data_IF_789609857917
#
_entry.id   IF_789609857917
#
_cell.length_a   1.000
_cell.length_b   1.000
_cell.length_c   1.000
_cell.angle_alpha   90.00
_cell.angle_beta   90.00
_cell.angle_gamma   90.00
#
_symmetry.space_group_name_H-M   'P 1'
#
loop_
_entity.id
_entity.type
_entity.pdbx_description
1 polymer ?
#
# COMPACT_ATOMS: atom_id res chain seq x y z
N UNK A 1 -28.01 -3.37 13.28
CA UNK A 1 -27.37 -2.83 12.10
C UNK A 1 -27.22 -1.61 12.64
N UNK A 2 -25.74 -0.80 12.42
CA UNK A 2 -25.76 0.55 12.68
C UNK A 2 -24.95 1.46 11.17
N UNK A 3 -25.27 2.62 11.19
CA UNK A 3 -24.34 3.19 10.59
C UNK A 3 -23.52 4.34 11.08
N UNK A 4 -22.52 4.72 10.81
CA UNK A 4 -21.29 5.70 11.16
C UNK A 4 -21.04 6.13 10.29
N UNK A 5 -20.68 7.58 10.22
CA UNK A 5 -20.41 8.70 9.38
C UNK A 5 -19.20 9.42 10.44
N UNK A 6 -18.27 9.29 9.70
CA UNK A 6 -16.42 10.14 10.21
C UNK A 6 -16.59 9.07 11.72
N UNK A 7 -16.37 8.24 11.72
CA UNK A 7 -16.36 7.28 13.07
C UNK A 7 -14.94 8.08 14.11
N UNK A 8 -14.21 8.48 13.08
CA UNK A 8 -12.89 9.29 14.18
C UNK A 8 -12.93 10.81 13.94
N UNK A 9 -13.80 11.52 13.68
CA UNK A 9 -14.29 13.03 14.46
C UNK A 9 -13.90 13.45 15.56
N UNK A 10 -12.74 13.85 15.83
CA UNK A 10 -12.48 14.54 16.89
C UNK A 10 -11.51 13.95 17.67
N UNK A 11 -11.39 12.27 17.05
CA UNK A 11 -10.60 11.39 18.12
C UNK A 11 -9.13 11.53 17.84
N UNK A 12 -8.44 11.36 18.77
CA UNK A 12 -6.83 11.57 18.30
C UNK A 12 -6.60 9.90 18.06
N UNK A 13 -5.20 10.04 16.91
CA UNK A 13 -4.95 9.20 16.50
C UNK A 13 -4.55 7.82 17.23
N UNK A 14 -4.29 7.62 18.27
CA UNK A 14 -4.29 6.58 19.22
C UNK A 14 -5.66 5.89 19.08
N UNK A 15 -6.67 6.54 19.18
CA UNK A 15 -8.26 5.95 19.01
C UNK A 15 -9.03 5.68 17.99
N UNK A 16 -8.37 6.23 16.57
CA UNK A 16 -8.50 5.80 15.48
C UNK A 16 -8.28 4.45 15.46
N UNK A 17 -7.00 3.97 15.62
CA UNK A 17 -6.08 3.14 15.95
C UNK A 17 -6.39 1.59 16.58
N UNK A 18 -7.53 2.00 17.25
CA UNK A 18 -8.48 1.19 18.22
C UNK A 18 -9.90 1.17 18.27
N UNK A 19 -10.69 1.74 17.68
CA UNK A 19 -11.90 1.32 17.82
C UNK A 19 -12.99 0.98 16.86
N UNK A 20 -12.48 0.39 16.22
CA UNK A 20 -12.54 -0.61 14.91
C UNK A 20 -12.40 -2.36 15.60
N UNK A 21 -11.31 -2.45 16.33
CA UNK A 21 -11.38 -4.02 17.05
C UNK A 21 -12.35 -3.48 18.20
N UNK A 22 -11.98 -2.61 19.02
CA UNK A 22 -13.37 -2.22 20.16
C UNK A 22 -14.75 -2.57 20.06
N UNK A 23 -14.97 -1.85 18.72
CA UNK A 23 -16.38 -2.05 17.84
C UNK A 23 -17.05 -3.33 18.14
N UNK A 24 -16.20 -4.45 17.12
CA UNK A 24 -16.38 -5.69 17.09
C UNK A 24 -15.74 -6.36 18.33
N UNK A 25 -15.18 -6.28 19.35
CA UNK A 25 -15.27 -6.75 20.43
C UNK A 25 -16.18 -6.73 21.37
N UNK A 26 -16.73 -5.72 21.84
CA UNK A 26 -17.91 -5.43 22.76
C UNK A 26 -19.55 -5.53 21.64
N UNK A 27 -19.60 -5.38 20.42
CA UNK A 27 -20.52 -5.71 20.18
C UNK A 27 -20.44 -6.50 18.45
N UNK A 28 -20.19 -7.74 19.29
CA UNK A 28 -19.82 -8.78 18.30
C UNK A 28 -21.27 -9.91 17.25
N UNK A 29 -22.46 -9.04 17.36
CA UNK A 29 -24.12 -9.49 17.23
C UNK A 29 -24.46 -8.02 16.26
N UNK A 30 -23.55 -7.11 16.32
CA UNK A 30 -23.61 -5.97 15.35
C UNK A 30 -23.07 -5.82 14.09
N UNK A 31 -23.45 -5.48 12.85
CA UNK A 31 -22.77 -5.14 11.66
C UNK A 31 -22.79 -3.61 12.03
N UNK A 32 -21.93 -3.32 11.60
CA UNK A 32 -21.26 -1.55 11.70
C UNK A 32 -21.12 -1.31 10.45
N UNK A 33 -21.44 -0.44 9.60
CA UNK A 33 -21.15 0.45 8.49
C UNK A 33 -20.73 1.67 8.85
N UNK A 34 -19.63 2.03 8.27
CA UNK A 34 -18.83 3.40 8.77
C UNK A 34 -18.06 3.53 7.42
N UNK A 35 -18.50 4.98 6.69
CA UNK A 35 -17.63 5.73 6.12
C UNK A 35 -16.75 6.78 7.19
N UNK A 36 -15.46 6.69 6.51
CA UNK A 36 -14.40 7.40 7.10
C UNK A 36 -13.32 7.63 6.19
N UNK A 37 -12.43 8.79 6.25
CA UNK A 37 -12.04 9.19 5.60
C UNK A 37 -10.41 9.67 6.05
N UNK A 38 -10.45 8.71 7.58
CA UNK A 38 -9.11 8.60 8.04
C UNK A 38 -7.89 7.31 7.36
N UNK A 39 -7.00 7.11 7.10
CA UNK A 39 -5.88 6.05 6.46
C UNK A 39 -6.09 5.58 7.88
N UNK A 40 -6.07 6.07 8.88
CA UNK A 40 -5.60 5.14 10.40
C UNK A 40 -6.73 4.22 10.48
N UNK A 41 -7.86 4.42 10.30
CA UNK A 41 -9.20 3.73 10.31
C UNK A 41 -8.99 2.86 9.31
N UNK A 42 -8.82 2.83 8.20
CA UNK A 42 -8.71 2.14 7.11
C UNK A 42 -7.82 0.77 7.34
N UNK A 43 -6.44 1.23 7.49
CA UNK A 43 -5.48 0.94 8.09
C UNK A 43 -5.26 -0.70 9.53
N UNK A 44 -6.61 -0.41 9.81
CA UNK A 44 -7.56 -1.33 10.93
C UNK A 44 -8.22 -2.46 10.69
N UNK A 45 -8.52 -2.28 9.45
CA UNK A 45 -9.48 -3.24 8.67
C UNK A 45 -8.83 -5.03 7.94
N UNK A 46 -10.00 -5.56 8.07
CA UNK A 46 -9.54 -6.95 7.88
C UNK A 46 -9.38 -7.35 6.55
N UNK A 47 -9.35 -8.07 5.55
CA UNK A 47 -9.44 -8.44 4.45
C UNK A 47 -11.05 -8.33 3.93
N UNK A 48 -11.56 -7.88 2.77
CA UNK A 48 -13.15 -7.75 2.95
C UNK A 48 -13.84 -6.96 3.31
N UNK A 49 -13.24 -6.14 4.49
CA UNK A 49 -13.90 -4.92 5.99
C UNK A 49 -14.12 -3.52 5.11
N UNK A 50 -13.24 -3.44 4.47
CA UNK A 50 -12.71 -1.83 3.27
C UNK A 50 -13.20 -1.74 2.04
N UNK A 51 -14.18 -1.21 1.92
CA UNK A 51 -14.60 -1.05 0.49
C UNK A 51 -14.17 0.83 0.18
N UNK A 52 -13.28 1.24 -1.54
CA UNK A 52 -13.62 2.52 -1.88
C UNK A 52 -15.16 2.36 -2.58
N UNK A 53 -15.49 4.01 -2.68
CA UNK A 53 -16.86 4.18 -3.08
C UNK A 53 -16.51 4.86 -4.69
N UNK A 54 -16.77 4.97 -5.80
CA UNK A 54 -16.05 5.35 -7.08
C UNK A 54 -17.39 5.59 -7.60
N UNK A 55 -17.29 7.34 -8.49
CA UNK A 55 -18.68 7.52 -8.80
C UNK A 55 -18.01 7.00 -10.51
N UNK A 56 -19.00 6.80 -11.38
CA UNK A 56 -18.67 6.71 -12.95
C UNK A 56 -20.22 7.21 -13.19
N UNK A 57 -20.29 8.60 -13.33
CA UNK A 57 -20.94 9.28 -14.11
C UNK A 57 -22.45 9.20 -13.01
N UNK A 58 -23.63 8.95 -13.13
CA UNK A 58 -24.74 9.05 -12.34
C UNK A 58 -24.55 7.80 -11.39
N UNK A 59 -23.71 6.20 -11.16
CA UNK A 59 -23.74 4.53 -11.21
C UNK A 59 -22.59 5.11 -9.72
N UNK A 60 -22.67 4.56 -9.11
CA UNK A 60 -21.84 4.42 -7.19
C UNK A 60 -21.55 2.74 -7.49
N UNK A 61 -20.40 2.80 -7.63
CA UNK A 61 -19.55 1.01 -7.56
C UNK A 61 -18.64 1.10 -5.96
N UNK A 62 -18.99 0.01 -5.00
CA UNK A 62 -18.36 0.10 -4.75
C UNK A 62 -16.77 -1.16 -4.91
N UNK A 63 -15.66 -0.52 -4.63
CA UNK A 63 -13.98 -1.60 -4.86
C UNK A 63 -13.90 -1.96 -3.53
N UNK A 64 -14.06 -3.60 -3.55
CA UNK A 64 -13.40 -4.10 -2.48
C UNK A 64 -11.67 -4.08 -1.81
N UNK A 65 -11.16 -2.80 -1.15
CA UNK A 65 -9.66 -3.36 -0.84
C UNK A 65 -9.19 -4.18 -0.14
N UNK A 66 -8.00 -4.81 -0.66
CA UNK A 66 -7.51 -5.59 -0.18
C UNK A 66 -7.53 -6.27 1.59
N UNK A 67 -6.02 -6.66 1.60
CA UNK A 67 -6.01 -6.98 3.47
C UNK A 67 -5.33 -5.29 4.23
N UNK A 68 -6.11 -4.13 4.12
CA UNK A 68 -5.73 -3.10 4.36
C UNK A 68 -4.39 -3.29 6.10
N UNK A 69 -4.51 -3.81 7.03
CA UNK A 69 -4.35 -4.22 8.12
C UNK A 69 -2.68 -4.87 7.82
N UNK A 70 -2.62 -5.30 6.85
CA UNK A 70 -1.04 -6.04 6.09
C UNK A 70 -0.65 -5.47 5.58
N UNK A 71 -1.32 -4.01 5.49
CA UNK A 71 -0.41 -2.85 4.73
C UNK A 71 0.25 -1.68 4.93
N UNK A 72 1.35 -1.67 3.99
CA UNK A 72 2.41 -0.34 5.07
C UNK A 72 1.55 0.91 5.08
N UNK A 73 1.76 1.60 5.83
CA UNK A 73 0.32 3.07 5.82
C UNK A 73 0.31 3.77 4.57
N UNK A 74 1.46 4.11 3.98
CA UNK A 74 2.13 4.50 2.71
C UNK A 74 1.10 3.46 1.22
N UNK A 75 1.18 2.53 1.71
CA UNK A 75 0.67 1.54 0.37
C UNK A 75 -0.96 1.82 1.02
N UNK A 76 -1.46 2.00 1.92
CA UNK A 76 -3.37 2.80 2.24
C UNK A 76 -3.12 4.01 2.00
N UNK A 77 -2.39 4.64 2.04
CA UNK A 77 -2.31 6.17 0.90
C UNK A 77 -2.30 6.00 -0.08
N UNK A 78 -1.97 5.22 -0.80
CA UNK A 78 -1.36 5.38 -2.27
C UNK A 78 -3.04 4.32 -2.88
N UNK A 79 -2.66 3.13 -2.44
CA UNK A 79 -3.92 1.89 -2.57
C UNK A 79 -5.87 2.34 -2.28
N UNK A 80 -5.94 3.35 -1.01
CA UNK A 80 -7.03 3.56 -0.87
C UNK A 80 -7.41 5.09 -0.79
N UNK A 81 -6.55 6.04 -0.67
CA UNK A 81 -6.44 7.67 -0.85
C UNK A 81 -6.28 8.10 -2.44
N UNK A 82 -5.59 7.16 -3.47
CA UNK A 82 -4.79 7.78 -4.32
C UNK A 82 -3.92 9.00 -3.74
N UNK A 83 -3.07 8.85 -3.16
CA UNK A 83 -1.90 9.54 -2.57
C UNK A 83 -0.88 9.25 -2.83
N UNK A 84 -0.34 9.57 -4.21
CA UNK A 84 1.31 9.15 -4.20
C UNK A 84 2.42 10.05 -3.95
N UNK A 85 2.77 9.36 -2.16
CA UNK A 85 3.56 10.10 -1.33
C UNK A 85 5.82 10.11 -2.20
N UNK A 86 5.52 9.27 -2.97
CA UNK A 86 6.89 9.08 -3.70
C UNK A 86 6.94 10.02 -4.84
N UNK A 87 5.78 10.26 -5.49
CA UNK A 87 5.86 11.70 -6.54
C UNK A 87 5.99 12.96 -5.92
N UNK A 88 5.81 13.57 -4.94
CA UNK A 88 6.71 14.57 -3.98
C UNK A 88 7.47 15.07 -3.63
N UNK A 89 8.19 13.96 -4.15
CA UNK A 89 9.92 13.83 -3.53
C UNK A 89 10.39 14.16 -5.13
N UNK A 90 9.56 14.15 -6.19
CA UNK A 90 9.85 13.70 -7.45
C UNK A 90 9.53 14.92 -8.30
N UNK A 91 8.82 16.28 -7.74
CA UNK A 91 8.31 17.13 -8.44
C UNK A 91 9.85 18.41 -8.60
N UNK A 92 11.11 17.46 -7.74
CA UNK A 92 12.14 18.43 -8.18
C UNK A 92 12.79 17.46 -9.03
N UNK A 93 13.20 17.34 -9.89
CA UNK A 93 14.29 16.77 -11.22
C UNK A 93 13.71 16.23 -11.73
N UNK A 94 13.81 15.46 -12.94
CA UNK A 94 12.89 14.54 -13.93
C UNK A 94 13.81 13.50 -13.73
N UNK A 95 14.94 13.03 -12.85
CA UNK A 95 15.23 11.66 -12.51
C UNK A 95 14.89 10.45 -11.30
N UNK A 96 13.78 11.42 -10.44
CA UNK A 96 13.60 10.24 -9.30
C UNK A 96 12.23 9.64 -9.94
N UNK A 97 11.60 10.10 -10.93
CA UNK A 97 10.57 9.17 -11.46
C UNK A 97 10.65 7.77 -12.12
N UNK A 98 11.56 7.63 -13.09
CA UNK A 98 12.61 6.77 -13.37
C UNK A 98 12.81 6.21 -12.28
N UNK A 99 13.80 6.13 -11.38
CA UNK A 99 14.09 5.49 -10.55
C UNK A 99 13.34 4.69 -9.65
N UNK A 100 12.09 4.79 -9.12
CA UNK A 100 10.77 4.88 -9.03
C UNK A 100 9.95 3.69 -9.71
N UNK A 101 9.83 3.82 -11.02
CA UNK A 101 9.45 2.84 -12.27
C UNK A 101 10.85 1.65 -12.28
N UNK A 102 11.47 1.79 -12.15
CA UNK A 102 12.86 0.66 -12.56
C UNK A 102 12.37 0.01 -10.84
N UNK A 103 12.31 0.45 -9.19
CA UNK A 103 12.51 -0.40 -8.62
C UNK A 103 11.20 -1.23 -8.55
N UNK A 104 9.93 -0.41 -8.88
CA UNK A 104 8.70 -1.65 -9.33
C UNK A 104 8.84 -2.33 -9.86
N UNK A 105 8.96 -2.32 -11.23
CA UNK A 105 9.64 -2.84 -12.33
C UNK A 105 10.33 -4.28 -11.52
N UNK A 106 11.85 -4.25 -11.07
CA UNK A 106 12.26 -4.93 -10.28
C UNK A 106 11.61 -5.51 -9.67
N UNK A 107 11.04 -5.21 -8.19
CA UNK A 107 10.08 -5.74 -7.66
C UNK A 107 9.07 -7.15 -8.12
N UNK A 108 8.08 -6.70 -9.23
CA UNK A 108 7.29 -7.19 -10.19
C UNK A 108 8.19 -8.23 -10.97
N UNK A 109 9.47 -8.30 -11.38
CA UNK A 109 10.21 -9.67 -12.02
C UNK A 109 10.60 -10.39 -10.89
N UNK A 110 11.03 -9.76 -9.73
CA UNK A 110 11.39 -10.87 -8.50
C UNK A 110 10.29 -11.91 -8.48
N UNK A 111 9.20 -11.19 -8.19
CA UNK A 111 7.85 -11.91 -7.79
C UNK A 111 8.06 -12.98 -8.52
N UNK A 112 7.38 -12.53 -9.92
CA UNK A 112 7.44 -13.81 -11.07
C UNK A 112 8.96 -14.58 -11.61
N UNK A 113 9.88 -14.31 -11.01
CA UNK A 113 10.77 -15.33 -11.27
C UNK A 113 10.64 -16.26 -10.19
N UNK A 114 10.22 -15.75 -8.38
CA UNK A 114 9.96 -16.49 -7.48
C UNK A 114 8.33 -17.71 -8.17
N UNK A 115 8.16 -16.93 -9.14
CA UNK A 115 6.76 -18.06 -9.29
C UNK A 115 6.99 -19.27 -10.30
N UNK A 116 8.08 -18.77 -11.58
CA UNK A 116 8.04 -19.46 -12.91
C UNK A 116 9.32 -19.92 -12.89
N UNK A 117 10.64 -19.62 -11.84
CA UNK A 117 11.89 -20.25 -11.99
C UNK A 117 12.70 -19.70 -13.85
N UNK A 118 11.68 -18.30 -14.09
CA UNK A 118 12.47 -18.22 -15.99
C UNK A 118 13.70 -17.92 -15.33
N UNK A 119 14.71 -18.14 -15.79
CA UNK A 119 16.39 -17.26 -16.11
C UNK A 119 16.31 -16.17 -16.88
N UNK A 120 15.30 -15.66 -17.81
CA UNK A 120 15.37 -14.60 -18.61
C UNK A 120 14.96 -13.19 -17.72
N UNK A 121 13.82 -13.64 -16.47
CA UNK A 121 13.07 -12.94 -15.49
C UNK A 121 14.31 -12.62 -14.81
N UNK A 122 15.30 -13.34 -14.15
CA UNK A 122 16.50 -13.12 -13.28
C UNK A 122 17.54 -12.56 -14.06
N UNK A 123 18.02 -12.79 -15.17
CA UNK A 123 18.97 -12.01 -16.12
C UNK A 123 18.57 -10.63 -15.79
N UNK A 124 16.98 -9.89 -16.58
CA UNK A 124 16.36 -8.57 -16.29
C UNK A 124 16.51 -7.63 -15.17
N UNK A 125 15.93 -8.85 -13.78
CA UNK A 125 16.00 -8.50 -12.78
C UNK A 125 17.63 -7.58 -12.41
N UNK A 126 18.59 -8.87 -12.72
CA UNK A 126 19.70 -8.55 -12.73
C UNK A 126 20.41 -7.19 -13.28
N UNK A 127 19.82 -7.02 -14.08
CA UNK A 127 20.16 -5.76 -15.00
C UNK A 127 19.63 -4.67 -14.33
N UNK A 128 18.38 -4.38 -14.08
CA UNK A 128 17.48 -3.51 -13.54
C UNK A 128 18.40 -3.54 -12.10
N UNK A 129 18.84 -4.20 -11.49
CA UNK A 129 19.44 -3.76 -9.97
C UNK A 129 20.38 -3.22 -10.39
N UNK A 130 21.19 -3.50 -11.11
CA UNK A 130 22.75 -3.08 -10.96
C UNK A 130 22.81 -1.42 -11.96
N UNK A 131 21.61 -0.96 -12.49
CA UNK A 131 20.98 0.09 -13.09
C UNK A 131 20.27 1.16 -11.94
N UNK A 132 19.61 0.55 -10.61
CA UNK A 132 19.25 1.28 -9.72
C UNK A 132 20.61 1.53 -8.46
N UNK A 133 21.36 0.41 -8.38
CA UNK A 133 22.13 0.43 -7.28
C UNK A 133 22.89 1.96 -7.65
N UNK A 134 23.63 2.37 -8.32
CA UNK A 134 24.14 3.76 -8.54
C UNK A 134 23.62 4.85 -7.74
N UNK A 135 22.05 5.24 -7.99
CA UNK A 135 20.80 6.22 -8.09
C UNK A 135 20.93 6.27 -6.54
N UNK A 136 21.39 5.40 -5.37
CA UNK A 136 20.43 5.06 -3.80
C UNK A 136 22.00 5.29 -3.44
N UNK A 137 22.11 6.01 -1.96
CA UNK A 137 22.84 6.21 -1.26
C UNK A 137 22.93 4.67 -0.19
N UNK A 138 24.56 4.28 0.24
CA UNK A 138 25.16 3.53 1.19
C UNK A 138 24.10 3.18 1.71
N UNK A 139 23.05 4.28 2.97
CA UNK A 139 22.39 4.48 3.87
C UNK A 139 21.71 4.25 3.47
N UNK A 140 20.44 4.42 2.63
CA UNK A 140 19.11 4.76 2.08
C UNK A 140 18.34 3.38 2.86
N UNK A 141 17.07 3.29 3.40
CA UNK A 141 16.57 2.24 3.21
C UNK A 141 16.12 1.07 2.30
N UNK A 142 16.08 1.97 1.34
CA UNK A 142 15.58 1.50 -0.33
C UNK A 142 16.80 0.65 -0.69
N UNK A 143 17.80 0.91 -0.63
CA UNK A 143 18.65 -0.35 -0.64
C UNK A 143 18.88 -1.37 0.12
N UNK A 144 18.70 -1.37 1.06
CA UNK A 144 18.43 -2.41 1.87
C UNK A 144 17.50 -3.24 1.41
N UNK A 145 15.96 -2.80 1.70
CA UNK A 145 14.91 -3.23 0.54
C UNK A 145 15.17 -4.37 -0.76
N UNK A 146 15.84 -3.48 -1.59
CA UNK A 146 16.49 -4.35 -2.80
C UNK A 146 17.56 -4.81 -2.25
N UNK A 147 18.37 -5.08 -1.98
CA UNK A 147 19.97 -6.31 -1.73
C UNK A 147 18.62 -7.33 -0.76
N UNK A 148 17.65 -7.18 -0.29
CA UNK A 148 16.72 -8.42 0.30
C UNK A 148 15.95 -9.13 -0.63
N UNK A 149 15.24 -8.24 -1.46
CA UNK A 149 15.22 -8.74 -2.61
C UNK A 149 15.93 -9.97 -3.41
N UNK A 150 16.93 -8.98 -4.02
CA UNK A 150 18.23 -10.09 -4.86
C UNK A 150 18.52 -11.02 -4.23
N UNK A 151 18.20 -11.51 -3.02
CA UNK A 151 18.67 -12.45 -2.35
C UNK A 151 17.95 -13.97 -2.62
N UNK A 152 16.35 -13.45 -3.39
CA UNK A 152 15.46 -14.25 -3.95
C UNK A 152 15.59 -14.76 -5.64
N UNK A 153 16.61 -14.27 -5.90
CA UNK A 153 17.03 -14.35 -7.17
C UNK A 153 18.51 -15.48 -7.23
N UNK A 154 18.79 -15.85 -5.96
CA UNK A 154 20.15 -16.54 -5.94
C UNK A 154 19.42 -18.13 -6.10
#
# INVERSE_FOLDING_TARGET
MVFIDEIESHFHPKWQYRIISLLKAFFPKTTFYIATHSPLIVSTTDEGEAYELVRKGNKVTAHQLGNPREWYLADVFTGAFHIDFLQSTVTSENDGSHLIQKLKDFSTKVKEYANTKDDRLKQEANILYQQILPSLAKDDPRRRALDSLRTLLE
#
